data_IF_271705897559
#
_entry.id   IF_271705897559
#
_cell.length_a   1.000
_cell.length_b   1.000
_cell.length_c   1.000
_cell.angle_alpha   90.00
_cell.angle_beta   90.00
_cell.angle_gamma   90.00
#
_symmetry.space_group_name_H-M   'P 1'
#
loop_
_entity.id
_entity.type
_entity.pdbx_description
1 polymer ?
#
# COMPACT_ATOMS: atom_id res chain seq x y z
N UNK A 1 -10.89 -9.54 27.90
CA UNK A 1 -12.46 -8.62 27.62
C UNK A 1 -13.46 -9.23 27.22
N UNK A 2 -14.82 -9.54 27.78
CA UNK A 2 -15.89 -9.72 27.51
C UNK A 2 -16.67 -8.51 26.30
N UNK A 3 -16.81 -8.66 25.37
CA UNK A 3 -17.35 -7.78 24.27
C UNK A 3 -18.88 -8.19 24.32
N UNK A 4 -19.64 -7.19 25.13
CA UNK A 4 -21.25 -7.51 25.25
C UNK A 4 -21.54 -6.94 24.12
N UNK A 5 -22.93 -7.79 23.33
CA UNK A 5 -23.68 -8.09 22.23
C UNK A 5 -23.88 -6.53 21.35
N UNK A 6 -23.42 -6.81 20.33
CA UNK A 6 -23.36 -5.55 19.34
C UNK A 6 -24.98 -5.75 18.79
N UNK A 7 -25.96 -5.31 18.15
CA UNK A 7 -27.55 -5.59 17.86
C UNK A 7 -27.28 -5.78 16.50
N UNK A 8 -27.75 -6.62 16.33
CA UNK A 8 -27.90 -7.83 14.71
C UNK A 8 -28.62 -6.51 13.50
N UNK A 9 -27.55 -5.94 12.63
CA UNK A 9 -28.01 -5.20 11.78
C UNK A 9 -26.85 -4.92 11.03
N UNK A 10 -26.48 -5.98 9.76
CA UNK A 10 -26.02 -5.83 8.42
C UNK A 10 -26.16 -7.35 7.99
N UNK A 11 -27.70 -7.65 8.01
CA UNK A 11 -27.85 -8.65 6.54
C UNK A 11 -28.24 -7.89 5.24
N UNK A 12 -27.62 -8.84 4.56
CA UNK A 12 -27.59 -8.11 3.03
C UNK A 12 -26.74 -6.94 2.20
N UNK A 13 -26.00 -7.11 1.51
CA UNK A 13 -25.70 -6.73 0.28
C UNK A 13 -24.38 -6.71 0.70
N UNK A 14 -23.06 -7.64 -0.11
CA UNK A 14 -22.08 -8.08 -0.44
C UNK A 14 -22.27 -7.42 -1.92
N UNK A 15 -21.59 -6.36 -2.07
CA UNK A 15 -21.23 -6.01 -3.78
C UNK A 15 -20.04 -6.54 -4.55
N UNK A 16 -20.67 -7.08 -5.44
CA UNK A 16 -19.63 -7.96 -6.48
C UNK A 16 -18.06 -7.20 -6.56
N UNK A 17 -17.04 -8.00 -5.98
CA UNK A 17 -15.88 -6.94 -6.05
C UNK A 17 -15.16 -7.91 -7.56
N UNK A 18 -15.61 -8.00 -8.60
CA UNK A 18 -15.68 -8.18 -10.01
C UNK A 18 -15.77 -6.95 -10.91
N UNK A 19 -16.38 -5.72 -10.13
CA UNK A 19 -16.73 -4.56 -11.67
C UNK A 19 -15.43 -3.45 -11.63
N UNK A 20 -14.27 -3.81 -10.85
CA UNK A 20 -13.05 -2.96 -10.51
C UNK A 20 -12.35 -2.79 -12.26
N UNK A 21 -12.48 -4.07 -13.07
CA UNK A 21 -11.65 -3.59 -13.85
C UNK A 21 -12.18 -2.47 -15.24
N UNK A 22 -13.64 -2.24 -15.29
CA UNK A 22 -14.18 -1.77 -15.68
C UNK A 22 -14.89 -0.13 -15.97
N UNK A 23 -14.58 -0.04 -14.84
CA UNK A 23 -14.56 1.48 -14.42
C UNK A 23 -13.37 2.73 -14.19
N UNK A 24 -12.21 2.09 -15.08
CA UNK A 24 -11.29 2.96 -15.77
C UNK A 24 -11.69 3.46 -17.10
N UNK A 25 -12.41 2.68 -17.98
CA UNK A 25 -12.71 3.23 -19.07
C UNK A 25 -13.95 3.57 -19.48
N UNK A 26 -14.67 4.19 -18.50
CA UNK A 26 -16.59 4.15 -19.08
C UNK A 26 -16.70 5.83 -18.71
N UNK A 27 -15.83 6.92 -18.94
CA UNK A 27 -16.57 8.49 -18.94
C UNK A 27 -15.81 8.76 -20.07
N UNK A 28 -16.84 8.43 -20.99
CA UNK A 28 -17.08 8.81 -22.42
C UNK A 28 -18.27 9.97 -22.14
N UNK A 29 -18.10 11.14 -22.19
CA UNK A 29 -18.87 12.14 -23.21
C UNK A 29 -20.43 12.03 -22.83
N UNK A 30 -20.80 13.33 -22.18
CA UNK A 30 -22.37 14.04 -21.81
C UNK A 30 -22.59 15.21 -22.25
N UNK A 31 -22.74 15.24 -23.80
CA UNK A 31 -22.46 16.46 -24.87
C UNK A 31 -24.09 16.57 -24.00
N UNK A 32 -24.24 17.93 -23.52
CA UNK A 32 -25.71 18.60 -23.25
C UNK A 32 -26.18 19.23 -24.66
N UNK A 33 -27.36 18.91 -25.29
CA UNK A 33 -27.49 19.67 -26.25
C UNK A 33 -28.52 21.21 -25.62
N UNK A 34 -28.49 22.04 -26.50
CA UNK A 34 -29.16 23.25 -26.08
C UNK A 34 -30.62 23.29 -26.42
N UNK A 35 -31.31 24.15 -25.38
CA UNK A 35 -32.34 24.15 -25.30
C UNK A 35 -33.07 25.62 -25.99
N UNK A 36 -33.80 25.35 -27.15
CA UNK A 36 -34.18 26.83 -27.64
C UNK A 36 -35.50 27.23 -26.67
N UNK A 37 -35.46 28.38 -26.20
CA UNK A 37 -36.83 29.47 -26.38
C UNK A 37 -36.17 30.80 -26.30
N UNK A 38 -36.74 31.38 -27.08
CA UNK A 38 -36.38 32.95 -27.02
C UNK A 38 -37.55 33.69 -26.38
N UNK A 39 -37.60 34.49 -25.94
CA UNK A 39 -38.68 35.84 -26.55
C UNK A 39 -38.01 37.46 -26.66
N UNK A 40 -38.78 37.56 -27.31
CA UNK A 40 -38.98 38.58 -28.46
C UNK A 40 -38.77 39.89 -27.51
N UNK A 41 -38.25 41.53 -28.14
CA UNK A 41 -38.51 42.64 -27.63
C UNK A 41 -37.67 43.61 -26.91
N UNK A 42 -37.07 44.33 -27.65
CA UNK A 42 -37.75 45.61 -27.07
C UNK A 42 -36.06 46.66 -28.00
N UNK A 43 -36.48 47.90 -28.86
CA UNK A 43 -35.68 48.91 -29.51
C UNK A 43 -34.71 49.51 -28.52
N UNK A 44 -33.80 49.76 -29.41
CA UNK A 44 -33.31 51.56 -29.12
C UNK A 44 -32.33 51.63 -30.31
N UNK A 45 -32.64 52.57 -31.40
CA UNK A 45 -31.10 52.76 -32.26
C UNK A 45 -29.71 53.36 -31.52
N UNK A 46 -28.47 53.06 -32.69
CA UNK A 46 -27.23 53.46 -32.78
C UNK A 46 -26.52 53.26 -34.22
N UNK A 47 -25.99 53.78 -34.24
CA UNK A 47 -25.35 53.54 -35.70
C UNK A 47 -23.99 52.65 -35.70
N UNK A 48 -24.37 52.16 -36.75
CA UNK A 48 -23.07 51.29 -37.44
C UNK A 48 -21.93 52.24 -37.87
N UNK A 49 -20.39 51.49 -37.74
CA UNK A 49 -19.11 51.72 -38.06
C UNK A 49 -19.56 50.51 -39.45
N UNK A 50 -19.17 51.76 -40.10
CA UNK A 50 -18.71 50.96 -41.48
C UNK A 50 -17.76 49.93 -41.52
N UNK A 51 -18.48 48.85 -42.21
CA UNK A 51 -17.34 47.54 -42.76
C UNK A 51 -16.67 48.15 -43.86
N UNK A 52 -15.11 47.93 -43.51
CA UNK A 52 -14.67 47.90 -44.56
C UNK A 52 -13.90 47.17 -44.88
N UNK A 53 -15.00 46.41 -46.44
CA UNK A 53 -14.39 45.14 -47.10
C UNK A 53 -12.89 45.59 -47.41
N UNK A 54 -12.36 44.64 -46.53
CA UNK A 54 -10.98 44.62 -47.32
C UNK A 54 -10.62 43.67 -48.28
N UNK A 55 -10.12 44.20 -49.29
CA UNK A 55 -9.57 43.19 -50.70
C UNK A 55 -8.74 42.29 -50.19
N UNK A 56 -9.02 41.11 -51.52
CA UNK A 56 -8.02 39.74 -51.18
C UNK A 56 -6.71 40.23 -50.92
N UNK A 57 -5.99 41.59 -51.72
CA UNK A 57 -4.79 41.74 -51.67
C UNK A 57 -4.57 42.63 -50.37
N UNK A 58 -5.17 42.95 -49.81
CA UNK A 58 -5.07 43.30 -48.01
C UNK A 58 -4.93 41.98 -47.32
N UNK A 59 -5.81 41.29 -47.45
CA UNK A 59 -5.89 39.52 -46.81
C UNK A 59 -5.08 38.59 -46.70
N UNK A 60 -3.95 39.16 -48.20
CA UNK A 60 -3.08 38.98 -48.20
C UNK A 60 -1.44 39.23 -47.54
N UNK A 61 -1.43 40.05 -47.57
CA UNK A 61 -0.72 41.03 -46.83
C UNK A 61 -0.89 41.23 -45.13
N UNK A 62 -1.94 41.45 -44.51
CA UNK A 62 -1.77 41.02 -43.14
C UNK A 62 -2.25 39.67 -43.25
N UNK A 63 -2.29 38.34 -43.79
CA UNK A 63 -2.02 37.10 -43.39
C UNK A 63 -0.98 36.49 -43.31
N UNK A 64 -0.11 37.31 -44.43
CA UNK A 64 2.05 36.80 -44.25
C UNK A 64 2.83 37.36 -42.90
N UNK A 65 1.91 37.89 -42.27
CA UNK A 65 2.52 38.43 -41.10
C UNK A 65 2.55 37.37 -39.66
N UNK A 66 0.82 37.16 -39.86
CA UNK A 66 1.19 35.93 -39.40
C UNK A 66 1.27 34.67 -39.64
N UNK A 67 3.05 34.62 -39.56
CA UNK A 67 3.82 33.43 -39.72
C UNK A 67 3.93 32.74 -38.53
N UNK A 68 2.40 31.93 -38.45
CA UNK A 68 2.15 30.89 -37.49
C UNK A 68 3.52 30.27 -37.04
N UNK A 69 3.81 30.83 -35.80
CA UNK A 69 4.74 30.04 -35.42
C UNK A 69 3.90 28.48 -35.14
N UNK A 70 4.16 27.64 -35.92
CA UNK A 70 4.05 26.15 -35.93
C UNK A 70 4.78 25.62 -34.32
N UNK A 71 4.09 26.03 -33.29
CA UNK A 71 4.27 25.63 -32.24
C UNK A 71 4.33 23.94 -32.27
N UNK A 72 5.21 23.29 -32.63
CA UNK A 72 5.53 21.52 -32.31
C UNK A 72 5.40 21.39 -31.45
N UNK A 73 3.70 21.12 -30.88
CA UNK A 73 3.43 20.19 -29.68
C UNK A 73 3.72 19.08 -29.57
N UNK A 74 4.91 18.64 -28.62
CA UNK A 74 5.52 17.05 -28.20
C UNK A 74 4.36 16.79 -28.01
N UNK A 75 4.53 15.17 -29.29
CA UNK A 75 3.63 14.45 -28.87
C UNK A 75 3.22 13.91 -28.04
N UNK A 76 3.84 13.75 -26.48
CA UNK A 76 3.55 13.81 -24.96
C UNK A 76 2.48 14.76 -24.30
N UNK A 77 2.32 15.82 -25.35
CA UNK A 77 1.24 16.72 -24.72
C UNK A 77 -0.12 16.88 -25.26
N UNK A 78 0.38 16.17 -26.59
CA UNK A 78 -1.75 16.12 -27.69
C UNK A 78 -1.58 14.67 -27.25
N UNK A 79 -1.06 14.21 -26.80
CA UNK A 79 -1.81 12.28 -26.29
C UNK A 79 -1.98 11.26 -27.74
N UNK A 80 -2.42 10.28 -27.93
CA UNK A 80 -2.56 9.25 -28.70
C UNK A 80 -2.13 8.03 -28.80
N UNK A 81 -1.55 7.01 -29.45
CA UNK A 81 -1.22 5.56 -29.31
C UNK A 81 0.14 5.61 -28.29
N UNK A 82 0.03 5.32 -27.35
CA UNK A 82 1.12 5.22 -26.81
C UNK A 82 1.72 6.76 -25.66
N UNK A 83 0.84 7.50 -25.74
CA UNK A 83 1.31 8.79 -25.18
C UNK A 83 -0.37 9.53 -24.24
N UNK A 84 -0.54 9.65 -23.09
CA UNK A 84 -1.85 10.08 -22.22
C UNK A 84 -1.41 11.32 -22.12
N UNK A 85 -2.09 12.69 -22.65
CA UNK A 85 -1.74 14.10 -22.75
C UNK A 85 -2.18 14.52 -21.09
N UNK A 86 -1.50 15.25 -20.68
CA UNK A 86 -0.78 15.91 -19.23
C UNK A 86 -2.78 15.76 -18.52
N UNK A 87 -3.50 16.69 -19.51
CA UNK A 87 -4.83 16.50 -19.11
C UNK A 87 -5.53 15.33 -18.55
N UNK A 88 -5.09 14.45 -18.92
CA UNK A 88 -5.86 13.04 -18.78
C UNK A 88 -5.01 11.96 -17.79
N UNK A 89 -3.99 12.87 -17.08
CA UNK A 89 -3.44 11.99 -16.45
C UNK A 89 -3.68 12.33 -15.09
N UNK A 90 -3.28 11.19 -14.02
CA UNK A 90 -3.83 10.91 -12.59
C UNK A 90 -2.76 11.99 -11.77
N UNK A 91 -3.04 13.22 -11.47
CA UNK A 91 -2.04 14.33 -10.73
C UNK A 91 -1.62 12.98 -9.51
N UNK A 92 -0.82 12.59 -9.13
CA UNK A 92 -0.60 12.22 -7.75
C UNK A 92 0.22 13.00 -6.63
N UNK A 93 -0.31 12.89 -5.78
CA UNK A 93 0.56 13.05 -4.39
C UNK A 93 0.75 11.91 -3.33
N UNK A 94 2.79 12.18 -3.25
CA UNK A 94 3.01 11.09 -2.16
C UNK A 94 3.43 11.63 -1.34
N UNK A 95 3.15 11.35 -0.01
CA UNK A 95 2.61 10.88 1.31
C UNK A 95 3.63 10.64 1.94
N UNK A 96 4.85 10.84 3.01
CA UNK A 96 5.35 9.84 3.26
C UNK A 96 6.49 9.27 1.74
N UNK A 97 7.63 9.46 2.82
CA UNK A 97 8.73 9.66 1.40
C UNK A 97 10.13 8.59 1.85
N UNK A 98 9.65 7.49 2.71
CA UNK A 98 11.02 6.89 3.82
C UNK A 98 10.93 5.55 2.29
N UNK A 99 12.00 4.39 3.30
CA UNK A 99 12.09 3.85 2.24
C UNK A 99 11.33 2.63 1.46
N UNK A 100 9.97 2.90 1.92
CA UNK A 100 9.52 1.81 1.48
C UNK A 100 8.37 2.38 -0.25
N UNK A 101 8.25 3.96 0.28
CA UNK A 101 8.05 4.99 -0.96
C UNK A 101 8.99 5.20 -1.91
N UNK A 102 10.26 5.22 -1.61
CA UNK A 102 11.54 5.00 -2.23
C UNK A 102 11.98 3.62 -3.40
N UNK A 103 11.58 2.20 -2.58
CA UNK A 103 11.50 1.17 -3.45
C UNK A 103 10.15 1.56 -4.26
N UNK A 104 9.11 2.03 -4.27
CA UNK A 104 7.27 1.70 -5.57
C UNK A 104 7.77 2.99 -6.53
N UNK A 105 8.45 3.85 -5.83
CA UNK A 105 8.45 5.09 -7.10
C UNK A 105 8.93 5.09 -8.42
N UNK A 106 9.70 3.85 -8.83
CA UNK A 106 10.29 3.63 -9.99
C UNK A 106 8.50 3.25 -10.90
N UNK A 107 8.18 2.32 -10.10
CA UNK A 107 7.25 1.55 -10.72
C UNK A 107 5.83 2.56 -11.33
N UNK A 108 5.66 3.62 -10.11
CA UNK A 108 4.95 5.29 -10.54
C UNK A 108 5.28 5.88 -11.52
N UNK A 109 6.55 6.49 -11.29
CA UNK A 109 6.96 6.73 -12.27
C UNK A 109 6.99 6.78 -13.74
N UNK A 110 7.26 5.50 -14.25
CA UNK A 110 7.32 4.88 -15.31
C UNK A 110 5.89 4.51 -16.00
N UNK A 111 4.93 4.81 -14.91
CA UNK A 111 3.40 5.00 -15.55
C UNK A 111 3.50 6.29 -16.31
N UNK A 112 2.40 5.74 -17.42
CA UNK A 112 2.41 6.76 -18.45
C UNK A 112 0.50 7.37 -18.30
N UNK A 113 0.28 6.90 -17.17
CA UNK A 113 -1.10 7.31 -16.74
C UNK A 113 -0.99 8.47 -15.58
N UNK A 114 0.37 8.34 -15.12
CA UNK A 114 0.55 9.13 -13.82
C UNK A 114 1.50 10.25 -13.83
N UNK A 115 1.06 11.16 -12.87
CA UNK A 115 2.30 11.98 -12.84
C UNK A 115 2.37 12.46 -11.41
N UNK A 116 3.42 12.29 -10.88
CA UNK A 116 3.71 12.41 -9.46
C UNK A 116 3.88 14.31 -9.32
N UNK A 117 3.39 14.87 -8.57
CA UNK A 117 3.23 16.74 -9.08
C UNK A 117 3.21 16.87 -7.25
N UNK A 118 3.40 16.62 -6.67
CA UNK A 118 4.09 16.85 -5.09
C UNK A 118 4.45 15.51 -4.23
N UNK A 119 5.27 15.96 -3.13
CA UNK A 119 6.03 15.30 -2.02
C UNK A 119 5.59 15.83 -0.93
N UNK A 120 5.37 14.52 0.09
CA UNK A 120 5.27 15.54 1.58
C UNK A 120 5.69 14.28 2.88
N UNK A 121 7.00 14.85 3.25
CA UNK A 121 7.50 14.07 4.51
C UNK A 121 7.76 14.84 5.62
N UNK A 122 7.68 14.57 7.05
CA UNK A 122 7.88 15.27 7.87
C UNK A 122 9.40 15.59 8.13
N UNK A 123 10.47 14.70 7.79
CA UNK A 123 11.69 14.93 7.43
C UNK A 123 11.99 15.36 5.94
N UNK A 124 13.18 16.27 6.25
CA UNK A 124 13.74 17.04 5.03
C UNK A 124 14.27 16.42 4.26
N UNK A 125 15.47 15.86 4.65
CA UNK A 125 16.67 15.02 4.28
C UNK A 125 16.96 14.09 4.76
N UNK A 126 16.81 12.80 5.00
CA UNK A 126 16.95 12.17 6.33
C UNK A 126 17.95 11.16 5.85
N UNK A 127 18.68 10.76 6.62
CA UNK A 127 20.02 10.03 6.76
C UNK A 127 19.67 8.29 7.79
N UNK A 128 18.82 8.41 8.26
CA UNK A 128 18.35 7.50 9.68
C UNK A 128 17.31 6.38 8.57
N UNK A 129 17.47 6.36 7.49
CA UNK A 129 16.29 4.82 6.94
C UNK A 129 16.60 3.96 7.20
N UNK A 130 16.13 2.45 7.42
CA UNK A 130 16.89 1.58 7.35
C UNK A 130 16.56 0.76 6.12
N UNK A 131 17.00 0.18 5.41
CA UNK A 131 16.94 -1.25 4.50
C UNK A 131 17.06 -2.55 4.42
N UNK A 132 16.92 -3.38 3.89
CA UNK A 132 17.00 -4.98 3.58
C UNK A 132 18.14 -6.00 3.65
N UNK A 133 19.03 -4.46 2.82
CA UNK A 133 20.30 -4.73 2.15
C UNK A 133 20.56 -3.68 1.67
N UNK A 134 22.41 -4.00 2.08
CA UNK A 134 23.13 -2.75 1.93
C UNK A 134 23.14 -2.22 0.54
N UNK A 135 22.78 -1.03 0.68
CA UNK A 135 23.04 -0.09 -0.80
C UNK A 135 21.81 -0.24 -1.66
N UNK A 136 21.13 -1.48 -1.50
CA UNK A 136 19.80 -1.53 -2.30
C UNK A 136 19.04 -0.69 -3.05
N UNK A 137 18.54 1.15 -2.05
CA UNK A 137 17.38 1.57 -2.21
C UNK A 137 18.13 2.46 -3.16
N UNK A 138 19.58 3.04 -2.95
CA UNK A 138 20.49 3.59 -3.32
C UNK A 138 20.65 3.01 -4.75
N UNK A 139 21.50 1.98 -4.91
CA UNK A 139 21.61 1.68 -6.31
C UNK A 139 20.46 1.70 -7.30
N UNK A 140 19.32 0.94 -6.18
CA UNK A 140 18.27 1.19 -7.28
C UNK A 140 17.68 2.38 -7.91
N UNK A 141 17.67 3.33 -7.18
CA UNK A 141 17.79 5.17 -7.56
C UNK A 141 18.25 5.67 -8.61
N UNK A 142 19.90 5.19 -8.40
CA UNK A 142 21.04 5.21 -9.33
C UNK A 142 20.63 5.15 -10.39
N UNK A 143 20.26 3.55 -10.50
CA UNK A 143 19.59 3.17 -11.76
C UNK A 143 18.46 3.95 -12.27
N UNK A 144 17.43 4.26 -11.73
CA UNK A 144 16.42 4.94 -12.31
C UNK A 144 16.28 6.30 -12.58
N UNK A 145 17.27 6.79 -11.78
CA UNK A 145 17.67 8.10 -12.34
C UNK A 145 18.47 8.04 -13.27
N UNK A 146 19.60 7.33 -13.63
CA UNK A 146 20.49 7.64 -14.39
C UNK A 146 22.00 7.87 -14.16
N UNK A 147 21.92 7.93 -13.12
CA UNK A 147 23.21 9.15 -11.93
C UNK A 147 23.76 8.21 -10.86
N UNK A 148 24.96 7.37 -11.51
CA UNK A 148 25.44 6.39 -10.92
C UNK A 148 26.36 6.89 -9.39
N UNK A 149 26.58 8.16 -10.22
CA UNK A 149 27.48 9.01 -8.50
C UNK A 149 26.14 9.41 -7.63
N UNK A 150 24.80 9.26 -8.20
CA UNK A 150 23.75 9.80 -7.07
C UNK A 150 24.42 9.36 -5.32
N UNK A 151 24.87 10.80 -4.36
CA UNK A 151 24.52 10.41 -3.52
C UNK A 151 26.05 9.44 -2.46
N UNK A 152 26.75 9.85 -3.71
CA UNK A 152 28.32 9.61 -3.60
C UNK A 152 28.86 9.98 -2.45
N UNK A 153 29.60 8.70 -1.69
CA UNK A 153 30.61 9.07 -0.24
C UNK A 153 29.41 8.61 0.75
N UNK A 154 27.96 8.92 0.64
CA UNK A 154 27.12 8.46 1.40
C UNK A 154 26.93 6.99 2.16
N UNK A 155 27.24 6.97 3.35
CA UNK A 155 27.13 5.47 3.56
C UNK A 155 25.60 5.14 4.74
N UNK A 156 24.93 6.26 4.39
CA UNK A 156 22.82 6.28 4.60
C UNK A 156 22.21 6.03 3.80
N UNK A 157 21.32 5.29 4.17
CA UNK A 157 19.90 5.14 3.60
C UNK A 157 19.19 6.76 3.55
N UNK A 158 18.87 7.51 2.02
CA UNK A 158 18.49 8.47 2.01
C UNK A 158 16.59 8.40 1.92
N UNK A 159 16.16 9.41 2.48
CA UNK A 159 14.79 9.62 2.47
C UNK A 159 14.36 11.17 2.51
N UNK A 160 12.80 11.64 2.74
CA UNK A 160 12.00 12.60 3.17
C UNK A 160 11.86 13.64 1.85
N UNK A 161 11.46 14.38 2.07
CA UNK A 161 10.54 15.28 1.31
C UNK A 161 11.57 15.83 0.23
N UNK A 162 12.96 16.42 0.36
CA UNK A 162 13.89 16.87 -0.54
C UNK A 162 13.95 15.90 -1.60
N UNK A 163 14.44 14.40 -1.35
CA UNK A 163 15.08 13.48 -1.28
C UNK A 163 13.98 13.28 -2.49
N UNK A 164 12.42 12.69 -2.53
CA UNK A 164 11.46 12.68 -3.20
C UNK A 164 11.51 13.77 -4.21
N UNK A 165 11.24 14.59 -3.81
CA UNK A 165 11.41 15.76 -4.72
C UNK A 165 12.48 15.57 -5.73
N UNK A 166 13.64 15.29 -5.48
CA UNK A 166 14.99 15.49 -6.37
C UNK A 166 14.91 14.07 -7.11
N UNK A 167 14.47 13.22 -6.66
CA UNK A 167 14.00 11.65 -7.43
C UNK A 167 13.01 11.91 -8.41
N UNK A 168 11.92 12.73 -8.59
CA UNK A 168 10.64 12.50 -9.27
C UNK A 168 11.26 13.97 -10.22
N UNK A 169 11.63 15.29 -10.02
CA UNK A 169 12.12 15.95 -10.63
C UNK A 169 13.45 15.85 -11.84
N UNK A 170 14.25 14.60 -11.40
CA UNK A 170 15.19 14.54 -12.10
C UNK A 170 14.82 13.18 -13.06
N UNK A 171 14.16 12.24 -12.99
CA UNK A 171 13.59 11.52 -13.60
C UNK A 171 12.61 12.34 -14.90
N UNK A 172 11.92 13.35 -14.38
CA UNK A 172 11.10 13.53 -15.15
C UNK A 172 11.65 14.14 -16.32
N UNK A 173 12.99 15.35 -16.04
CA UNK A 173 13.56 16.12 -15.95
C UNK A 173 14.50 15.08 -17.66
N UNK A 174 14.73 14.03 -17.24
CA UNK A 174 15.35 12.92 -18.26
C UNK A 174 14.32 12.53 -19.28
N UNK A 175 13.26 12.29 -18.43
CA UNK A 175 12.21 11.39 -19.62
C UNK A 175 12.01 12.14 -20.65
N UNK A 176 12.17 13.99 -20.27
CA UNK A 176 11.63 14.69 -21.21
C UNK A 176 12.75 15.46 -22.16
N UNK A 177 13.90 15.06 -22.17
CA UNK A 177 15.34 15.10 -22.23
C UNK A 177 15.67 17.20 -22.24
N UNK A 178 15.38 17.24 -20.97
CA UNK A 178 15.41 18.89 -20.44
C UNK A 178 16.32 18.58 -19.36
N UNK A 179 17.33 19.54 -19.36
CA UNK A 179 18.18 19.63 -18.39
C UNK A 179 17.63 20.04 -16.78
N UNK A 180 16.21 20.31 -16.86
CA UNK A 180 15.84 20.79 -15.83
C UNK A 180 14.04 20.52 -15.51
N UNK A 181 13.80 19.67 -14.49
CA UNK A 181 12.21 19.74 -14.22
C UNK A 181 11.99 20.49 -12.98
N UNK A 182 11.02 21.19 -12.77
CA UNK A 182 10.31 21.86 -11.64
C UNK A 182 9.35 21.79 -11.37
N UNK A 183 8.07 20.76 -11.41
CA UNK A 183 6.93 20.43 -11.21
C UNK A 183 6.15 19.78 -10.10
N UNK A 184 7.45 19.20 -9.54
CA UNK A 184 6.99 18.94 -8.17
C UNK A 184 7.29 19.57 -7.09
N UNK A 185 5.90 20.08 -6.14
CA UNK A 185 6.05 20.70 -4.90
C UNK A 185 6.22 19.63 -3.83
N UNK A 186 6.42 20.35 -2.67
CA UNK A 186 7.30 20.00 -1.60
C UNK A 186 6.30 20.93 -0.09
N UNK A 187 6.15 19.36 0.34
CA UNK A 187 5.79 20.17 2.05
C UNK A 187 5.82 19.34 3.33
N UNK A 188 6.30 19.80 4.07
CA UNK A 188 5.79 19.63 5.15
C UNK A 188 5.20 18.63 5.96
N UNK A 189 3.99 19.25 6.04
CA UNK A 189 2.23 19.43 6.68
C UNK A 189 1.29 18.75 5.49
N UNK A 190 1.08 17.46 5.22
CA UNK A 190 -0.18 16.99 4.49
C UNK A 190 -1.17 17.59 4.00
N UNK A 191 -1.48 18.42 5.46
CA UNK A 191 -2.37 19.15 5.87
C UNK A 191 -2.52 20.23 4.54
N UNK A 192 -1.39 21.05 4.90
CA UNK A 192 -0.60 22.44 3.57
C UNK A 192 -0.95 21.71 2.35
N UNK A 193 -0.65 20.35 1.66
CA UNK A 193 -0.53 19.88 0.75
C UNK A 193 -2.06 19.68 -0.10
N UNK A 194 -2.79 19.63 1.18
CA UNK A 194 -3.94 19.14 0.61
C UNK A 194 -5.28 20.50 0.41
N UNK A 195 -4.50 21.68 1.10
CA UNK A 195 -4.85 22.85 1.17
C UNK A 195 -4.46 23.30 -0.33
N UNK A 196 -2.71 23.59 -0.64
CA UNK A 196 -2.73 24.22 -1.60
C UNK A 196 -2.89 22.93 -3.07
N UNK A 197 -2.43 22.30 -3.20
CA UNK A 197 -2.78 21.72 -4.64
C UNK A 197 -4.33 21.49 -4.83
N UNK A 198 -4.63 22.23 -5.67
CA UNK A 198 -6.07 22.04 -5.90
C UNK A 198 -6.29 20.93 -7.00
N UNK A 199 -4.98 20.95 -8.21
CA UNK A 199 -5.32 19.73 -9.35
C UNK A 199 -4.48 18.36 -8.58
N UNK A 200 -4.49 18.08 -7.28
CA UNK A 200 -3.76 16.14 -7.29
C UNK A 200 -5.37 16.01 -6.82
N UNK A 201 -5.58 14.68 -8.30
CA UNK A 201 -6.60 13.83 -8.19
C UNK A 201 -6.59 12.89 -7.12
N UNK A 202 -5.20 12.39 -6.82
CA UNK A 202 -5.16 11.07 -6.41
C UNK A 202 -3.91 11.21 -4.84
N UNK A 203 -4.02 11.17 -3.59
CA UNK A 203 -2.92 11.14 -2.94
C UNK A 203 -2.62 9.40 -2.30
N UNK A 204 -1.28 9.22 -2.11
CA UNK A 204 -0.68 7.62 -2.05
C UNK A 204 -0.21 7.58 -0.47
N UNK A 205 -0.21 7.28 0.27
CA UNK A 205 -0.25 7.30 1.66
C UNK A 205 1.26 6.08 2.15
N UNK A 206 1.88 6.35 2.42
CA UNK A 206 3.00 5.27 3.14
C UNK A 206 3.88 5.77 3.57
N UNK A 207 3.34 6.23 4.85
CA UNK A 207 3.85 6.99 6.55
C UNK A 207 4.06 6.00 7.40
N UNK A 208 4.31 5.85 8.49
CA UNK A 208 4.27 4.75 9.58
C UNK A 208 2.57 5.03 9.33
N UNK A 209 2.00 3.43 10.56
CA UNK A 209 0.58 3.17 10.48
C UNK A 209 -0.22 3.88 10.91
N UNK A 210 0.36 4.36 12.39
CA UNK A 210 -0.95 5.24 12.80
C UNK A 210 -0.75 6.54 12.15
N UNK A 211 -0.43 7.00 11.53
CA UNK A 211 -1.10 8.49 10.23
C UNK A 211 -1.54 7.98 9.24
N UNK A 212 -1.86 6.71 9.16
CA UNK A 212 -2.47 6.50 7.84
C UNK A 212 -3.72 6.65 7.39
N UNK A 213 -4.88 6.32 8.52
CA UNK A 213 -6.04 7.23 8.84
C UNK A 213 -6.10 8.66 8.82
N UNK A 214 -5.45 9.53 9.27
CA UNK A 214 -5.58 10.51 9.14
C UNK A 214 -5.28 11.55 8.35
N UNK A 215 -4.61 10.84 7.59
CA UNK A 215 -4.27 11.18 5.90
C UNK A 215 -5.35 10.84 5.16
N UNK A 216 -5.57 9.65 5.08
CA UNK A 216 -6.46 9.50 4.22
C UNK A 216 -8.17 9.43 4.63
N UNK A 217 -8.26 10.28 5.47
CA UNK A 217 -9.77 10.72 6.12
C UNK A 217 -9.65 12.27 5.40
N UNK A 218 -8.27 12.91 5.39
CA UNK A 218 -8.33 14.02 5.23
C UNK A 218 -8.15 14.07 3.80
N UNK A 219 -7.97 13.00 3.20
CA UNK A 219 -7.57 13.47 1.37
C UNK A 219 -9.63 13.21 0.88
N UNK A 220 -9.91 12.18 1.29
CA UNK A 220 -11.42 11.77 1.32
C UNK A 220 -12.29 12.50 1.54
N UNK A 221 -12.21 13.52 2.57
CA UNK A 221 -12.84 14.65 3.08
C UNK A 221 -12.60 15.53 2.00
N UNK A 222 -11.72 15.85 1.25
CA UNK A 222 -11.52 16.83 0.07
C UNK A 222 -11.90 16.42 -1.31
N UNK A 223 -12.04 15.09 -1.14
CA UNK A 223 -12.75 14.59 -2.75
C UNK A 223 -11.77 13.21 -3.60
N UNK A 224 -10.71 13.68 -2.97
CA UNK A 224 -9.03 12.63 -3.37
C UNK A 224 -9.42 11.61 -3.45
N UNK A 225 -9.22 10.70 -4.38
CA UNK A 225 -9.36 9.05 -4.49
C UNK A 225 -7.83 9.45 -3.25
N UNK A 226 -7.47 7.83 -2.83
CA UNK A 226 -6.66 7.71 -2.26
C UNK A 226 -5.81 5.98 -1.95
N UNK A 227 -4.65 6.14 -2.13
CA UNK A 227 -4.26 4.65 -2.20
C UNK A 227 -3.13 4.84 -0.71
N UNK A 228 -3.67 3.64 -0.21
CA UNK A 228 -2.89 3.49 1.09
C UNK A 228 -2.11 2.32 1.09
N UNK A 229 -0.87 2.43 2.10
CA UNK A 229 -0.07 1.16 2.40
C UNK A 229 -0.37 0.00 3.55
N UNK A 230 -0.48 -1.16 4.08
CA UNK A 230 -0.92 -1.46 4.56
C UNK A 230 -0.19 -1.24 6.17
N UNK A 231 -0.36 -1.01 7.07
CA UNK A 231 -1.81 -1.84 7.38
C UNK A 231 -2.51 -0.21 6.88
N UNK A 232 -4.08 -0.48 7.08
CA UNK A 232 -5.17 0.54 6.45
C UNK A 232 -5.39 1.98 7.77
N UNK A 233 -4.78 1.00 9.07
CA UNK A 233 -4.49 1.82 10.18
C UNK A 233 -4.08 0.85 11.56
N UNK A 234 -4.06 1.72 12.53
CA UNK A 234 -2.98 0.27 13.10
C UNK A 234 -4.39 0.68 14.72
N UNK A 235 -5.58 0.93 14.53
CA UNK A 235 -6.77 1.31 15.25
C UNK A 235 -7.98 0.80 14.55
N UNK A 236 -9.11 -0.36 15.24
CA UNK A 236 -9.96 -0.83 14.36
C UNK A 236 -10.64 0.77 14.18
N UNK A 237 -11.15 1.35 15.06
CA UNK A 237 -12.08 2.67 14.67
C UNK A 237 -11.71 3.35 13.44
N UNK A 238 -10.22 3.76 13.33
CA UNK A 238 -10.07 4.44 12.80
C UNK A 238 -10.10 3.48 11.40
N UNK A 239 -9.83 2.61 11.06
CA UNK A 239 -9.99 1.89 9.68
C UNK A 239 -11.15 1.58 9.26
N UNK A 240 -12.36 1.49 10.30
CA UNK A 240 -13.93 1.49 10.10
C UNK A 240 -14.14 2.74 9.40
N UNK A 241 -13.40 4.14 10.19
CA UNK A 241 -13.98 5.49 9.46
C UNK A 241 -13.18 5.78 8.08
N UNK A 242 -12.48 5.09 7.94
CA UNK A 242 -11.57 5.38 6.39
C UNK A 242 -12.71 4.47 5.36
N UNK A 243 -13.62 3.33 5.81
CA UNK A 243 -13.79 2.54 5.13
C UNK A 243 -15.04 3.21 4.63
N UNK A 244 -16.00 3.83 5.89
CA UNK A 244 -17.58 4.64 5.80
C UNK A 244 -16.85 5.78 5.25
N UNK A 245 -16.11 6.77 5.49
CA UNK A 245 -15.66 7.72 4.80
C UNK A 245 -15.72 7.71 3.05
N UNK A 246 -15.25 6.82 2.41
CA UNK A 246 -14.82 6.26 1.35
C UNK A 246 -16.58 5.81 0.89
N UNK A 247 -16.82 4.95 1.40
CA UNK A 247 -18.49 4.99 0.56
C UNK A 247 -19.53 6.06 0.71
N UNK A 248 -19.31 6.89 1.89
CA UNK A 248 -20.44 8.22 1.77
C UNK A 248 -19.72 9.04 0.55
N UNK A 249 -18.70 9.27 0.68
CA UNK A 249 -17.82 10.43 -0.66
C UNK A 249 -17.96 9.54 -1.99
N UNK A 250 -18.11 8.27 -2.26
CA UNK A 250 -18.10 7.51 -3.37
C UNK A 250 -16.95 7.37 -4.64
N UNK A 251 -15.88 7.63 -3.37
CA UNK A 251 -14.67 7.80 -3.63
C UNK A 251 -13.63 6.74 -4.17
N UNK A 252 -12.83 6.32 -5.10
CA UNK A 252 -12.05 5.39 -5.38
C UNK A 252 -10.88 5.03 -3.75
N UNK A 253 -10.79 3.93 -3.79
CA UNK A 253 -9.85 3.95 -3.11
C UNK A 253 -8.98 2.74 -3.34
N UNK A 254 -7.69 2.56 -3.03
CA UNK A 254 -6.95 1.37 -3.27
C UNK A 254 -5.88 0.96 -1.96
N UNK A 255 -6.00 -0.01 -1.61
CA UNK A 255 -5.43 -1.00 0.04
C UNK A 255 -3.62 -1.45 -1.10
N UNK A 256 -2.70 -1.23 -0.14
CA UNK A 256 -1.18 -1.77 -0.49
C UNK A 256 -1.47 -2.58 0.20
N UNK A 257 -0.68 -3.93 -0.13
CA UNK A 257 -0.39 -4.43 -1.35
C UNK A 257 -1.77 -5.41 -1.70
N UNK A 258 -2.43 -5.02 -2.79
CA UNK A 258 -3.24 -5.94 -2.94
C UNK A 258 -2.84 -6.84 -4.25
N UNK A 259 -1.92 -7.89 -3.68
CA UNK A 259 -1.51 -8.86 -4.86
C UNK A 259 -2.78 -9.99 -4.98
N UNK A 260 -2.92 -9.45 -6.13
CA UNK A 260 -3.75 -11.24 -7.04
C UNK A 260 -3.06 -12.34 -6.72
N UNK A 261 -3.39 -13.22 -5.59
CA UNK A 261 -2.89 -14.52 -5.32
C UNK A 261 -2.50 -15.46 -6.10
N UNK A 262 -1.96 -14.94 -6.57
CA UNK A 262 -0.95 -16.09 -7.80
C UNK A 262 -0.70 -17.20 -7.50
N UNK A 263 0.13 -17.21 -6.23
CA UNK A 263 0.85 -18.38 -4.91
C UNK A 263 -0.37 -18.71 -4.65
N UNK A 264 -1.65 -18.25 -4.13
CA UNK A 264 -2.31 -19.01 -3.55
C UNK A 264 -3.59 -19.94 -4.34
N UNK A 265 -3.40 -19.65 -5.32
CA UNK A 265 -4.15 -20.16 -6.09
C UNK A 265 -4.10 -21.79 -6.44
N UNK A 266 -3.26 -22.20 -6.24
CA UNK A 266 -2.93 -23.84 -6.14
C UNK A 266 -3.47 -24.19 -5.12
N UNK A 267 -3.06 -24.03 -3.94
CA UNK A 267 -3.57 -24.30 -2.93
C UNK A 267 -4.88 -24.49 -2.64
N UNK A 268 -5.47 -23.10 -3.07
CA UNK A 268 -7.18 -23.18 -2.97
C UNK A 268 -7.74 -23.79 -4.05
N UNK A 269 -7.40 -24.16 -4.76
CA UNK A 269 -7.73 -25.13 -5.95
C UNK A 269 -7.57 -26.53 -5.75
N UNK A 270 -6.51 -26.84 -4.80
CA UNK A 270 -6.14 -28.31 -3.74
C UNK A 270 -7.23 -28.67 -3.49
N UNK A 271 -7.57 -27.62 -2.56
CA UNK A 271 -8.78 -27.33 -1.63
C UNK A 271 -10.14 -27.88 -1.82
N UNK A 272 -10.19 -26.77 -2.96
CA UNK A 272 -11.74 -26.76 -3.94
C UNK A 272 -11.70 -28.23 -4.64
N UNK A 273 -10.92 -28.77 -4.68
CA UNK A 273 -11.10 -30.18 -5.49
C UNK A 273 -11.09 -31.18 -4.01
N UNK A 274 -10.74 -31.28 -3.09
CA UNK A 274 -11.66 -31.86 -1.72
C UNK A 274 -9.82 -33.04 -1.96
N UNK A 275 -8.44 -32.37 -2.10
CA UNK A 275 -7.38 -32.79 -2.17
C UNK A 275 -7.35 -32.99 -0.86
N UNK A 276 -7.68 -32.34 0.60
CA UNK A 276 -7.23 -32.58 2.19
C UNK A 276 -8.99 -32.84 2.86
N UNK A 277 -9.57 -33.19 1.74
CA UNK A 277 -11.07 -33.44 2.72
C UNK A 277 -11.94 -31.51 2.98
N UNK A 278 -12.40 -31.64 4.04
CA UNK A 278 -12.88 -30.72 4.54
C UNK A 278 -11.94 -29.72 5.76
N UNK A 279 -11.49 -28.40 5.14
CA UNK A 279 -10.23 -27.27 5.45
C UNK A 279 -11.05 -27.23 7.03
N UNK A 280 -9.92 -27.24 7.77
CA UNK A 280 -10.29 -27.49 9.45
C UNK A 280 -9.25 -26.14 9.71
N UNK A 281 -8.15 -26.17 9.75
CA UNK A 281 -6.77 -24.76 10.00
C UNK A 281 -6.27 -24.80 9.38
N UNK A 282 -5.77 -23.52 9.27
CA UNK A 282 -4.41 -22.78 8.50
C UNK A 282 -3.71 -22.47 9.56
N UNK A 283 -2.46 -22.97 9.12
CA UNK A 283 -1.30 -22.13 10.00
C UNK A 283 -0.30 -20.98 8.96
N UNK A 284 0.17 -20.44 9.62
CA UNK A 284 0.53 -19.26 8.71
C UNK A 284 2.13 -18.67 9.83
N UNK A 285 3.00 -18.97 9.29
CA UNK A 285 4.47 -18.35 10.47
C UNK A 285 5.34 -17.51 9.62
N UNK A 286 5.86 -16.55 10.28
CA UNK A 286 6.74 -15.75 10.01
C UNK A 286 7.81 -15.46 10.55
N UNK A 287 9.31 -15.04 9.94
CA UNK A 287 10.82 -14.96 10.93
C UNK A 287 10.51 -13.55 11.51
N UNK A 288 9.68 -12.53 11.38
CA UNK A 288 9.18 -11.44 12.13
C UNK A 288 9.05 -11.32 13.64
N UNK A 289 9.47 -10.33 13.89
CA UNK A 289 9.86 -9.23 13.81
C UNK A 289 11.08 -9.10 13.37
N UNK A 290 12.18 -8.27 12.40
CA UNK A 290 13.14 -7.84 12.01
C UNK A 290 13.63 -6.62 12.57
N UNK A 291 12.84 -5.72 13.56
CA UNK A 291 13.53 -5.10 14.42
C UNK A 291 13.47 -5.07 15.76
N UNK A 292 14.45 -4.34 16.56
CA UNK A 292 14.41 -4.32 17.91
C UNK A 292 12.86 -4.40 18.59
N UNK A 293 12.93 -5.63 20.04
CA UNK A 293 12.41 -5.50 20.61
C UNK A 293 12.54 -4.37 21.52
N UNK A 294 11.49 -4.19 22.81
CA UNK A 294 11.92 -2.51 23.06
C UNK A 294 10.85 -3.65 24.80
N UNK A 295 12.10 -3.51 25.93
CA UNK A 295 11.52 -4.52 26.86
C UNK A 295 11.27 -3.29 27.99
N UNK A 296 11.45 -1.81 27.89
CA UNK A 296 11.20 -0.53 28.31
C UNK A 296 10.90 0.65 27.15
N UNK A 297 10.26 1.57 28.32
CA UNK A 297 10.23 2.83 27.62
C UNK A 297 11.37 3.45 27.91
N UNK A 298 12.18 4.44 26.58
CA UNK A 298 12.90 4.99 26.52
C UNK A 298 13.12 6.17 27.47
N UNK A 299 14.34 6.53 28.10
CA UNK A 299 14.34 7.65 29.51
C UNK A 299 15.35 8.32 28.81
N UNK A 300 15.97 8.67 27.92
CA UNK A 300 17.09 10.00 27.71
C UNK A 300 15.95 10.44 26.65
N UNK A 301 16.30 11.78 26.26
CA UNK A 301 15.88 12.55 25.43
C UNK A 301 16.69 13.37 24.30
N UNK A 302 17.25 12.39 23.62
CA UNK A 302 18.30 13.18 22.30
C UNK A 302 17.65 14.20 21.77
N UNK A 303 18.36 15.07 21.18
CA UNK A 303 18.02 16.41 20.07
C UNK A 303 16.72 15.89 18.97
N UNK A 304 15.63 16.40 18.61
CA UNK A 304 15.36 16.51 17.36
C UNK A 304 16.18 16.48 15.82
N UNK A 305 16.64 15.38 15.44
CA UNK A 305 17.34 15.93 14.40
C UNK A 305 17.23 16.80 13.09
N UNK A 306 17.83 17.49 12.85
CA UNK A 306 17.67 18.75 11.46
C UNK A 306 16.77 18.39 10.67
N UNK A 307 16.28 19.37 10.86
CA UNK A 307 14.63 19.11 9.43
C UNK A 307 13.45 18.05 9.68
N UNK A 308 14.14 17.33 10.67
CA UNK A 308 12.73 16.60 10.78
C UNK A 308 11.53 17.10 12.06
N UNK A 309 10.27 16.71 11.48
CA UNK A 309 8.87 17.39 12.45
C UNK A 309 8.60 16.42 13.19
N UNK A 310 9.28 16.23 14.59
CA UNK A 310 8.73 15.61 15.29
C UNK A 310 6.90 15.43 15.93
N UNK A 311 6.45 16.64 15.53
CA UNK A 311 5.02 17.02 15.84
C UNK A 311 4.26 16.63 14.92
N UNK A 312 4.64 16.62 13.87
CA UNK A 312 4.03 16.56 12.28
C UNK A 312 4.40 14.70 12.47
N UNK A 313 4.80 14.08 13.04
CA UNK A 313 5.45 12.46 12.81
C UNK A 313 4.27 12.07 13.79
N UNK A 314 4.32 12.52 15.20
CA UNK A 314 3.49 11.84 16.31
C UNK A 314 2.04 12.07 15.41
N UNK A 315 1.34 13.22 14.90
CA UNK A 315 0.52 13.03 13.95
C UNK A 315 -0.92 12.78 15.19
N UNK A 316 -1.59 12.07 15.42
CA UNK A 316 -2.40 12.32 15.94
C UNK A 316 -2.22 10.95 17.88
N UNK A 317 -0.87 10.58 17.81
CA UNK A 317 -0.43 10.44 19.06
C UNK A 317 -0.20 11.10 19.90
N UNK A 318 -0.14 10.38 21.03
CA UNK A 318 0.28 11.35 23.00
C UNK A 318 1.45 11.82 22.41
N UNK A 319 1.57 13.05 22.79
CA UNK A 319 2.75 14.33 22.71
C UNK A 319 3.94 13.11 23.66
N UNK A 320 5.61 13.21 23.35
CA UNK A 320 6.43 12.80 24.19
C UNK A 320 7.47 13.15 23.32
N UNK A 321 8.49 12.96 24.05
CA UNK A 321 9.95 13.29 23.94
C UNK A 321 10.10 12.81 22.64
N UNK A 322 11.23 13.02 21.40
CA UNK A 322 11.81 12.52 20.39
C UNK A 322 12.66 11.41 20.95
N UNK A 323 12.66 10.60 20.14
CA UNK A 323 13.40 9.16 20.51
C UNK A 323 13.72 8.29 19.00
N UNK A 324 15.09 7.82 18.33
CA UNK A 324 15.09 7.28 17.47
C UNK A 324 14.56 5.88 17.30
N UNK A 325 14.45 5.29 18.52
CA UNK A 325 13.78 4.07 18.56
C UNK A 325 12.22 4.21 18.65
N UNK A 326 11.74 4.97 18.47
CA UNK A 326 9.96 5.11 18.06
C UNK A 326 10.34 5.60 16.66
N UNK A 327 11.03 5.78 15.88
CA UNK A 327 11.46 6.28 14.21
C UNK A 327 11.22 5.42 13.18
N UNK A 328 11.35 5.40 11.75
CA UNK A 328 11.39 4.80 10.67
C UNK A 328 11.05 3.18 11.13
N UNK A 329 11.87 1.78 10.75
CA UNK A 329 10.95 0.89 10.79
C UNK A 329 10.60 0.42 12.35
N UNK A 330 11.66 0.61 13.46
CA UNK A 330 11.22 0.77 14.99
C UNK A 330 10.02 0.96 15.01
N UNK A 331 9.22 2.09 14.47
CA UNK A 331 7.63 2.32 15.25
C UNK A 331 6.88 1.06 15.13
N UNK A 332 7.17 0.30 14.33
CA UNK A 332 6.51 -1.00 14.22
C UNK A 332 6.16 -2.22 15.80
N UNK A 333 7.16 -2.13 16.14
CA UNK A 333 7.80 -2.53 17.92
C UNK A 333 6.40 -1.73 18.56
N UNK A 334 5.78 -0.90 18.41
CA UNK A 334 5.44 0.02 19.69
C UNK A 334 3.93 -0.02 18.74
N UNK A 335 2.90 -0.08 19.90
CA UNK A 335 1.33 -0.73 20.06
C UNK A 335 0.88 0.60 19.48
N UNK A 336 1.61 1.88 20.16
CA UNK A 336 0.85 3.42 19.79
C UNK A 336 1.39 3.73 18.19
N UNK A 337 1.76 3.36 17.33
CA UNK A 337 2.66 3.56 16.25
C UNK A 337 2.66 2.72 15.04
N UNK A 338 3.09 1.21 15.77
CA UNK A 338 2.41 -0.19 14.68
C UNK A 338 1.33 -0.74 14.64
N UNK A 339 1.54 -1.96 14.19
CA UNK A 339 0.56 -3.14 14.71
C UNK A 339 1.63 -4.34 14.53
N UNK A 340 2.56 -4.19 14.71
CA UNK A 340 3.33 -5.17 15.14
C UNK A 340 3.77 -6.17 13.80
N UNK A 341 4.28 -7.48 13.86
CA UNK A 341 4.61 -8.43 12.49
C UNK A 341 3.30 -9.40 12.10
N UNK A 342 2.20 -9.36 12.71
CA UNK A 342 0.94 -9.47 11.90
C UNK A 342 0.82 -8.32 10.76
N UNK A 343 0.31 -7.20 11.52
CA UNK A 343 0.25 -6.51 10.73
C UNK A 343 1.31 -6.04 9.27
N UNK A 344 2.58 -5.98 9.37
CA UNK A 344 3.66 -5.97 9.08
C UNK A 344 3.67 -7.02 7.84
N UNK A 345 3.24 -8.43 8.04
CA UNK A 345 3.41 -9.50 7.14
C UNK A 345 1.96 -10.21 6.62
N UNK A 346 1.37 -10.26 7.77
CA UNK A 346 0.01 -11.04 7.61
C UNK A 346 -0.87 -10.58 6.62
N UNK A 347 -0.82 -9.56 6.15
CA UNK A 347 -1.86 -8.91 5.00
C UNK A 347 -0.92 -9.39 3.37
N UNK A 348 0.36 -10.07 3.41
CA UNK A 348 0.60 -10.34 1.95
C UNK A 348 0.75 -11.32 1.97
N UNK A 349 -0.07 -12.53 3.11
CA UNK A 349 0.18 -13.93 2.98
C UNK A 349 -1.68 -14.30 3.46
N UNK A 350 -2.29 -13.34 4.03
CA UNK A 350 -3.57 -13.85 4.83
C UNK A 350 -4.70 -13.07 3.63
N UNK A 351 -4.06 -11.67 2.97
CA UNK A 351 -5.24 -11.06 2.30
C UNK A 351 -6.17 -11.56 1.31
N UNK A 352 -5.32 -12.65 0.66
CA UNK A 352 -6.33 -13.55 -0.52
C UNK A 352 -6.87 -14.51 0.02
N UNK A 353 -6.68 -15.43 1.03
CA UNK A 353 -7.13 -16.29 1.68
C UNK A 353 -7.98 -15.68 2.68
N UNK A 354 -8.29 -14.43 3.02
CA UNK A 354 -9.87 -14.29 3.53
C UNK A 354 -10.57 -13.47 2.44
N UNK A 355 -10.07 -13.25 1.22
CA UNK A 355 -11.39 -13.18 0.53
C UNK A 355 -11.45 -14.63 -0.56
N UNK A 356 -10.56 -15.12 -0.85
CA UNK A 356 -11.17 -16.51 -1.73
C UNK A 356 -11.90 -17.62 -0.94
N UNK A 357 -11.92 -17.59 0.82
CA UNK A 357 -12.64 -18.14 1.77
C UNK A 357 -13.78 -17.82 2.37
N UNK A 358 -14.03 -15.90 1.55
CA UNK A 358 -14.73 -15.25 2.08
C UNK A 358 -15.19 -15.39 4.00
N UNK A 359 -13.79 -15.25 4.43
CA UNK A 359 -13.41 -15.11 5.40
C UNK A 359 -14.06 -13.74 6.21
N UNK A 360 -14.77 -13.19 7.11
CA UNK A 360 -15.26 -12.12 7.98
C UNK A 360 -14.28 -11.59 9.23
N UNK A 361 -15.20 -11.29 10.15
CA UNK A 361 -14.80 -11.03 11.55
C UNK A 361 -14.61 -12.56 12.38
N UNK A 362 -13.54 -12.90 12.48
CA UNK A 362 -13.69 -14.09 13.57
C UNK A 362 -14.50 -14.14 14.79
N UNK A 363 -15.23 -15.20 15.22
CA UNK A 363 -15.84 -14.81 16.65
C UNK A 363 -14.69 -14.95 18.07
N UNK A 364 -13.49 -15.27 17.64
CA UNK A 364 -12.94 -15.10 19.15
C UNK A 364 -10.96 -14.89 18.47
N UNK A 365 -10.51 -14.04 18.99
CA UNK A 365 -8.77 -13.87 18.78
C UNK A 365 -8.67 -14.17 20.32
N UNK A 366 -7.40 -15.48 20.34
CA UNK A 366 -6.95 -15.50 21.36
C UNK A 366 -5.26 -14.91 21.07
N UNK A 367 -4.35 -14.97 21.72
CA UNK A 367 -2.99 -14.37 21.53
C UNK A 367 -1.83 -15.01 22.74
N UNK A 368 -0.58 -15.79 23.08
CA UNK A 368 0.15 -16.05 23.58
C UNK A 368 0.94 -15.45 23.04
N UNK A 369 1.99 -13.89 24.08
CA UNK A 369 2.79 -13.44 23.28
C UNK A 369 4.21 -14.63 24.58
N UNK A 370 5.27 -13.88 23.84
CA UNK A 370 6.57 -13.90 24.58
C UNK A 370 6.78 -12.81 25.74
N UNK A 371 7.80 -13.03 26.76
CA UNK A 371 8.15 -12.05 27.59
C UNK A 371 9.45 -11.71 27.99
N UNK A 372 9.45 -10.79 28.60
CA UNK A 372 11.41 -11.24 28.83
C UNK A 372 11.46 -10.82 30.01
N UNK A 373 12.21 -11.23 31.04
CA UNK A 373 12.80 -11.65 32.29
C UNK A 373 13.90 -10.21 32.67
N UNK A 374 13.88 -10.18 33.73
CA UNK A 374 15.02 -9.10 34.26
C UNK A 374 15.69 -9.51 35.62
N UNK A 375 16.73 -8.94 36.42
CA UNK A 375 17.12 -9.34 37.73
C UNK A 375 17.35 -7.42 38.05
N UNK A 376 16.35 -7.41 38.94
CA UNK A 376 16.40 -6.57 40.28
C UNK A 376 16.47 -6.97 41.82
N UNK A 377 17.74 -6.20 42.02
CA UNK A 377 18.00 -6.74 43.11
C UNK A 377 18.23 -8.24 43.94
N UNK A 378 18.95 -8.85 43.40
CA UNK A 378 19.16 -10.17 43.11
C UNK A 378 17.73 -10.85 42.57
N UNK A 379 16.52 -10.49 42.47
CA UNK A 379 15.78 -11.76 42.21
C UNK A 379 15.30 -11.53 40.41
N UNK A 380 15.21 -12.81 40.05
CA UNK A 380 14.46 -12.17 38.55
C UNK A 380 12.87 -12.19 38.76
N UNK A 381 12.69 -11.52 37.91
CA UNK A 381 11.25 -10.82 37.48
C UNK A 381 10.79 -10.94 36.06
N UNK A 382 9.72 -10.86 35.41
CA UNK A 382 9.17 -10.67 34.35
C UNK A 382 8.66 -9.18 34.23
N UNK A 383 9.26 -8.88 32.68
CA UNK A 383 9.06 -7.39 32.54
C UNK A 383 7.36 -7.53 32.49
N UNK A 384 6.75 -6.31 33.09
CA UNK A 384 5.55 -6.30 32.65
C UNK A 384 5.58 -5.21 31.24
N UNK A 385 5.35 -5.53 30.52
CA UNK A 385 5.46 -4.67 28.98
C UNK A 385 4.11 -4.43 28.37
N UNK A 386 3.38 -3.28 28.62
CA UNK A 386 1.58 -2.98 28.10
C UNK A 386 2.60 -1.80 26.84
N UNK A 387 3.50 -1.47 26.24
CA UNK A 387 3.62 -0.71 25.37
C UNK A 387 4.36 -1.24 24.21
N UNK A 388 4.66 -2.22 24.17
CA UNK A 388 5.43 -2.97 22.79
C UNK A 388 5.20 -4.08 22.65
N UNK A 389 5.51 -4.17 20.95
CA UNK A 389 4.99 -5.79 20.58
C UNK A 389 6.09 -7.08 21.55
N UNK A 390 5.61 -7.63 21.56
CA UNK A 390 6.41 -8.88 21.98
C UNK A 390 7.81 -9.57 20.50
N UNK A 391 8.32 -10.43 20.81
CA UNK A 391 9.46 -10.99 20.31
C UNK A 391 8.81 -12.08 19.40
N UNK A 392 8.06 -12.73 20.22
CA UNK A 392 7.60 -14.05 19.65
C UNK A 392 5.75 -13.37 19.82
N UNK A 393 5.14 -14.02 19.09
CA UNK A 393 3.67 -14.37 19.75
C UNK A 393 2.49 -15.80 18.62
N UNK A 394 1.69 -16.09 19.32
CA UNK A 394 0.99 -17.15 18.89
C UNK A 394 -0.46 -16.30 18.53
N UNK A 395 -1.30 -16.46 17.44
CA UNK A 395 -2.74 -15.37 17.56
C UNK A 395 -3.44 -16.72 17.05
N UNK A 396 -4.63 -17.07 17.88
CA UNK A 396 -5.71 -18.00 16.93
C UNK A 396 -6.62 -17.26 16.82
N UNK A 397 -7.20 -16.88 15.38
CA UNK A 397 -8.40 -16.45 15.06
C UNK A 397 -9.71 -17.73 15.14
N UNK A 398 -10.47 -17.59 15.43
CA UNK A 398 -12.01 -18.91 15.36
C UNK A 398 -12.98 -18.39 14.32
N UNK A 399 -13.24 -18.88 13.29
CA UNK A 399 -14.35 -18.23 12.04
C UNK A 399 -15.81 -19.60 12.53
N UNK A 400 -17.04 -18.78 12.57
CA UNK A 400 -17.88 -19.54 12.75
C UNK A 400 -18.36 -20.27 11.31
N UNK A 401 -19.03 -20.97 10.85
CA UNK A 401 -19.73 -21.56 9.61
C UNK A 401 -20.49 -20.58 8.56
N UNK A 402 -20.38 -20.32 7.51
CA UNK A 402 -20.95 -19.70 6.77
C UNK A 402 -21.40 -19.84 6.22
N UNK A 403 -22.41 -20.51 5.05
CA UNK A 403 -23.06 -21.18 4.05
C UNK A 403 -22.80 -22.65 4.04
N UNK A 404 -21.66 -22.91 3.47
CA UNK A 404 -21.12 -24.30 2.92
C UNK A 404 -19.84 -24.32 3.32
N UNK A 405 -19.14 -23.06 4.29
CA UNK A 405 -17.97 -23.33 5.09
C UNK A 405 -17.96 -23.81 6.21
N UNK A 406 -17.41 -24.81 6.35
CA UNK A 406 -17.02 -24.93 8.00
C UNK A 406 -16.99 -24.11 8.64
N UNK A 407 -16.77 -24.15 10.06
CA UNK A 407 -16.05 -23.67 11.11
C UNK A 407 -14.55 -23.86 11.20
N UNK A 408 -13.39 -22.48 11.37
CA UNK A 408 -12.42 -22.69 10.61
C UNK A 408 -11.39 -21.84 11.68
N UNK A 409 -10.31 -22.39 12.21
CA UNK A 409 -9.14 -21.77 13.16
C UNK A 409 -8.25 -21.56 11.82
N UNK A 410 -7.80 -20.08 12.11
CA UNK A 410 -6.62 -19.57 11.85
C UNK A 410 -5.63 -19.44 12.68
N UNK A 411 -4.12 -19.56 12.40
CA UNK A 411 -3.15 -19.33 13.43
C UNK A 411 -2.11 -18.55 12.53
N UNK A 412 -1.64 -17.33 13.35
CA UNK A 412 -0.58 -16.65 13.41
C UNK A 412 0.57 -17.47 14.13
N UNK A 413 1.62 -17.72 13.31
CA UNK A 413 3.10 -17.50 14.58
C UNK A 413 4.26 -16.43 13.95
N UNK A 414 4.90 -16.04 15.12
CA UNK A 414 5.91 -15.41 14.71
C UNK A 414 7.37 -15.09 15.60
N UNK A 415 8.66 -14.36 15.22
CA UNK A 415 9.69 -14.25 16.34
C UNK A 415 10.32 -15.97 15.98
N UNK A 416 9.95 -16.65 15.13
CA UNK A 416 11.09 -17.93 14.79
C UNK A 416 9.44 -18.89 15.20
N UNK A 417 8.60 -18.61 15.80
CA UNK A 417 7.91 -19.96 16.64
C UNK A 417 7.25 -20.48 15.21
N UNK A 418 7.29 -21.52 14.81
CA UNK A 418 6.72 -22.64 13.90
C UNK A 418 5.04 -23.40 14.87
N UNK A 419 3.99 -23.92 14.29
CA UNK A 419 3.63 -24.88 13.89
C UNK A 419 3.76 -26.13 14.46
N UNK A 420 3.82 -27.06 15.29
CA UNK A 420 3.97 -28.12 15.07
C UNK A 420 3.97 -28.90 14.08
N UNK A 421 5.07 -29.69 13.70
CA UNK A 421 5.47 -30.20 12.61
C UNK A 421 4.46 -31.85 12.71
N UNK A 422 3.99 -31.79 11.16
CA UNK A 422 2.80 -32.59 10.52
C UNK A 422 4.03 -33.82 10.80
N UNK A 423 2.95 -35.16 11.27
CA UNK A 423 3.63 -36.44 11.63
C UNK A 423 4.62 -36.97 9.89
N UNK A 424 3.41 -36.50 8.78
CA UNK A 424 4.18 -36.76 7.10
C UNK A 424 5.47 -36.79 7.00
N UNK A 425 5.96 -35.35 7.69
CA UNK A 425 6.82 -34.43 7.19
C UNK A 425 8.16 -35.02 8.13
N UNK A 426 7.75 -35.45 9.41
CA UNK A 426 8.73 -35.91 10.43
C UNK A 426 9.03 -37.74 9.87
N UNK A 427 8.17 -37.98 9.09
CA UNK A 427 8.10 -39.37 8.97
C UNK A 427 9.40 -39.73 7.46
N UNK A 428 9.29 -38.42 6.83
CA UNK A 428 10.46 -38.42 5.86
C UNK A 428 11.43 -37.45 6.20
N UNK A 429 11.53 -37.28 7.60
CA UNK A 429 13.00 -36.59 8.31
C UNK A 429 13.49 -35.11 7.49
N UNK A 430 12.21 -34.15 7.28
CA UNK A 430 11.84 -33.30 7.08
C UNK A 430 11.49 -32.27 8.05
N UNK A 431 11.91 -31.17 7.73
CA UNK A 431 11.31 -29.89 9.25
C UNK A 431 10.73 -29.14 8.06
N UNK A 432 9.98 -28.28 8.98
CA UNK A 432 9.16 -26.59 8.14
C UNK A 432 10.20 -25.91 8.18
N UNK A 433 10.17 -25.21 7.04
CA UNK A 433 11.02 -24.21 7.10
C UNK A 433 11.01 -23.09 7.51
N UNK A 434 11.88 -22.29 7.35
CA UNK A 434 11.73 -20.73 8.33
C UNK A 434 10.16 -20.02 8.51
N UNK A 435 10.03 -19.87 7.04
CA UNK A 435 8.51 -19.33 6.91
C UNK A 435 7.51 -20.26 6.01
N UNK A 436 6.52 -20.09 6.45
CA UNK A 436 5.37 -21.08 5.62
C UNK A 436 3.81 -20.84 5.78
N UNK A 437 2.99 -21.58 5.15
CA UNK A 437 1.71 -21.81 5.43
C UNK A 437 1.39 -23.47 5.22
N UNK A 438 0.24 -23.49 5.80
CA UNK A 438 0.01 -25.20 6.19
C UNK A 438 -1.54 -24.64 6.19
N UNK A 439 -2.12 -25.53 5.11
CA UNK A 439 -3.99 -25.84 5.15
C UNK A 439 -3.75 -27.30 5.46
N UNK A 440 -4.65 -27.81 6.76
CA UNK A 440 -4.96 -28.88 7.60
C UNK A 440 -6.59 -29.26 7.45
N UNK A 441 -6.81 -30.16 6.57
CA UNK A 441 -8.29 -31.45 6.19
C UNK A 441 -8.29 -32.11 6.62
N UNK A 442 -9.62 -32.51 6.80
CA UNK A 442 -9.97 -34.22 7.36
C UNK A 442 -9.42 -35.13 6.91
N UNK A 443 -9.08 -35.51 5.47
CA UNK A 443 -8.07 -36.18 4.90
C UNK A 443 -6.45 -35.77 4.92
N UNK A 444 -5.72 -34.68 4.36
CA UNK A 444 -4.88 -34.25 4.28
C UNK A 444 -4.29 -33.18 4.99
N UNK A 445 -3.24 -32.66 4.15
CA UNK A 445 -2.19 -31.34 4.47
C UNK A 445 -1.69 -30.65 2.94
N UNK A 446 -2.30 -29.25 3.24
CA UNK A 446 -1.40 -28.74 2.07
C UNK A 446 -0.05 -28.03 2.82
N UNK A 447 1.15 -27.78 2.44
CA UNK A 447 2.10 -26.99 3.18
C UNK A 447 2.82 -26.29 2.12
N UNK A 448 3.25 -24.35 1.90
CA UNK A 448 3.82 -24.53 0.96
C UNK A 448 4.51 -23.08 1.32
N UNK A 449 5.24 -21.95 0.99
CA UNK A 449 5.63 -21.00 1.29
C UNK A 449 5.38 -19.66 2.25
N UNK A 450 5.60 -18.98 2.74
CA UNK A 450 5.20 -18.36 3.38
C UNK A 450 3.43 -17.48 2.64
N UNK A 451 3.55 -16.96 1.73
CA UNK A 451 2.49 -16.68 1.03
C UNK A 451 1.90 -18.04 0.29
N UNK A 452 1.74 -19.28 0.57
CA UNK A 452 1.52 -20.42 0.30
C UNK A 452 2.24 -20.40 -1.68
N UNK A 453 3.25 -20.25 -1.56
CA UNK A 453 4.46 -20.65 -3.03
C UNK A 453 4.35 -21.74 -2.91
N UNK A 454 4.47 -22.88 -4.35
CA UNK A 454 4.82 -24.00 -4.62
C UNK A 454 4.05 -24.93 -3.74
N UNK A 455 2.97 -24.50 -3.13
CA UNK A 455 2.06 -25.42 -2.40
C UNK A 455 1.88 -26.97 -2.34
N UNK A 456 1.99 -27.87 -1.93
CA UNK A 456 2.19 -29.36 -2.09
C UNK A 456 1.23 -30.38 -1.00
N UNK A 457 0.35 -31.03 -1.72
CA UNK A 457 0.02 -32.04 -0.84
C UNK A 457 1.42 -32.81 0.40
N UNK A 458 1.03 -33.44 1.37
CA UNK A 458 1.92 -34.14 2.01
C UNK A 458 1.49 -35.23 2.66
N UNK A 459 1.99 -36.44 2.42
CA UNK A 459 3.75 -36.49 1.89
C UNK A 459 3.01 -36.47 0.26
N UNK A 460 4.71 -36.85 -0.22
CA UNK A 460 5.30 -36.42 -1.50
C UNK A 460 4.14 -37.50 -2.07
N UNK A 461 3.95 -38.52 -1.98
CA UNK A 461 3.25 -39.62 -2.75
C UNK A 461 1.81 -38.90 -2.61
N UNK A 462 1.34 -38.89 -1.99
CA UNK A 462 -0.43 -37.97 -2.47
C UNK A 462 -0.27 -36.61 -3.07
N UNK A 463 0.89 -35.77 -3.09
CA UNK A 463 1.08 -35.41 -4.42
C UNK A 463 1.36 -35.65 -5.54
N UNK A 464 2.19 -36.60 -6.06
CA UNK A 464 2.36 -37.35 -7.01
C UNK A 464 0.42 -37.74 -7.58
N UNK A 465 -0.20 -39.11 -6.21
CA UNK A 465 -1.16 -39.51 -7.17
C UNK A 465 -2.20 -38.20 -7.79
N UNK A 466 -2.45 -36.86 -6.65
CA UNK A 466 -3.02 -35.88 -7.24
C UNK A 466 -2.35 -35.18 -8.79
N UNK A 467 -1.35 -35.14 -8.61
CA UNK A 467 -1.04 -34.62 -9.98
C UNK A 467 -1.40 -35.44 -11.59
N UNK A 468 -1.34 -37.21 -11.12
CA UNK A 468 -1.53 -38.27 -11.92
C UNK A 468 -2.90 -37.91 -12.35
N UNK A 469 -3.66 -37.75 -11.28
CA UNK A 469 -5.52 -37.85 -11.48
C UNK A 469 -5.94 -36.49 -12.04
N UNK A 470 -4.68 -35.34 -12.24
CA UNK A 470 -5.19 -33.85 -12.86
C UNK A 470 -4.89 -33.74 -13.85
N UNK A 471 -3.64 -34.62 -14.67
CA UNK A 471 -2.72 -34.61 -15.16
C UNK A 471 -1.90 -32.84 -15.41
N UNK A 472 -1.48 -32.93 -14.12
CA UNK A 472 -0.55 -31.82 -14.07
C UNK A 472 1.03 -32.18 -13.99
N UNK A 473 1.77 -30.99 -15.03
CA UNK A 473 3.25 -31.19 -15.51
C UNK A 473 3.66 -31.53 -13.93
N UNK A 474 4.88 -32.60 -13.91
CA UNK A 474 5.74 -32.51 -12.92
C UNK A 474 6.58 -31.04 -12.78
N UNK A 475 6.77 -30.64 -12.00
CA UNK A 475 7.74 -29.15 -11.30
C UNK A 475 9.11 -29.52 -11.99
N UNK A 476 9.73 -28.37 -12.39
CA UNK A 476 10.66 -27.99 -13.05
C UNK A 476 11.49 -28.38 -11.88
N UNK A 477 13.27 -28.98 -11.84
CA UNK A 477 13.73 -29.27 -10.95
C UNK A 477 14.40 -27.95 -10.31
N UNK A 478 14.08 -27.84 -9.03
CA UNK A 478 14.71 -26.55 -8.00
C UNK A 478 16.32 -26.95 -8.51
N UNK A 479 16.61 -25.55 -8.93
CA UNK A 479 18.34 -25.43 -8.58
C UNK A 479 18.58 -25.05 -7.50
N UNK A 480 19.55 -25.80 -7.23
CA UNK A 480 19.88 -25.76 -5.58
C UNK A 480 20.43 -24.52 -5.50
#
# INVERSE_FOLDING_TARGET
MRFDRLPPAFEDQAPDVCAFRDHFHGTRSLLMKPNDSAPENADTNSPSPCSRILSRRELLLTGGAAATAFTIVPRHVLGGVGFVPPSEKITLACVGFGTQAIREIGGILASPDVQVVAVCDVEKDGTHYLEWGKNQIRDGIRQLIDEPGWREGSDHVPGGRDVGKEIVETYYAKQRGQDQYKGCACYADFRELLDKEKDVTAVKVMTPDHTHAAISIAALKKGMNVIVHKPLANRVMEARSVIEMARANKIATHFLPASEGANQKQALEMIKNGAIGTLREIHNWSMRPMWPQFPNLPTDKPPIPAGFDWTLWLGPSLDRPYHPDYTHTHFRGWYEFGGGSIADMGHYSLWPIFQDLGLDSPVSVESTPSHVCTVSDTICQRIKNDFSFPAACTIRMRFAPRGERPALDLYWYDGGIKPPAPDELMAENKELEEEGMMFVGDNGKILGGFRSEDAQLIPETKMRAYRTAHNLPEPAPRER
#
